data_IF_075594005970
#
_entry.id   IF_075594005970
#
_cell.length_a   1.000
_cell.length_b   1.000
_cell.length_c   1.000
_cell.angle_alpha   90.00
_cell.angle_beta   90.00
_cell.angle_gamma   90.00
#
_symmetry.space_group_name_H-M   'P 1'
#
loop_
_entity.id
_entity.type
_entity.pdbx_description
1 polymer ?
#
# COMPACT_ATOMS: atom_id res chain seq x y z
N UNK A 1 7.79 12.44 -5.42
CA UNK A 1 7.21 11.99 -3.96
C UNK A 1 7.98 12.15 -3.15
N UNK A 2 8.01 13.11 -2.00
CA UNK A 2 8.94 13.13 -0.88
C UNK A 2 8.47 12.26 -0.03
N UNK A 3 8.83 11.34 0.58
CA UNK A 3 9.31 10.62 1.51
C UNK A 3 9.64 11.25 2.75
N UNK A 4 8.57 12.09 3.63
CA UNK A 4 9.23 13.33 4.82
C UNK A 4 9.57 12.14 5.64
N UNK A 5 10.85 11.43 5.76
CA UNK A 5 11.08 10.55 6.99
C UNK A 5 11.66 11.78 8.00
N UNK A 6 12.04 12.64 7.86
CA UNK A 6 12.11 13.60 9.21
C UNK A 6 10.42 14.30 9.66
N UNK A 7 9.66 14.02 9.44
CA UNK A 7 8.52 14.34 10.06
C UNK A 7 8.18 14.09 11.64
N UNK A 8 8.03 14.89 12.36
CA UNK A 8 7.62 15.17 13.58
C UNK A 8 6.97 13.58 14.13
N UNK A 9 5.60 14.12 13.15
CA UNK A 9 4.74 12.76 13.55
C UNK A 9 4.77 12.12 12.18
N UNK A 10 4.77 10.92 12.69
CA UNK A 10 4.44 9.36 11.92
C UNK A 10 3.38 9.95 10.52
N UNK A 11 3.25 9.28 9.39
CA UNK A 11 1.73 9.50 8.59
C UNK A 11 1.82 7.97 7.89
N UNK A 12 1.42 7.03 7.70
CA UNK A 12 1.18 6.09 6.75
C UNK A 12 -0.14 6.05 6.70
N UNK A 13 -0.75 6.51 5.42
CA UNK A 13 -1.73 6.49 4.95
C UNK A 13 -2.19 6.50 3.08
N UNK A 14 -3.00 5.79 2.66
CA UNK A 14 -3.80 5.85 1.39
C UNK A 14 -4.60 6.36 1.19
N UNK A 15 -4.91 7.26 0.41
CA UNK A 15 -6.20 7.66 -0.45
C UNK A 15 -6.30 7.27 -1.66
N UNK A 16 -7.33 6.85 -2.07
CA UNK A 16 -7.83 5.80 -3.17
C UNK A 16 -9.39 7.14 -3.63
N UNK A 17 -8.96 7.90 -5.04
CA UNK A 17 -10.19 8.67 -5.24
C UNK A 17 -10.58 8.56 -6.35
N UNK A 18 -12.13 7.93 -6.62
CA UNK A 18 -12.89 7.21 -7.86
C UNK A 18 -13.96 8.35 -8.18
N UNK A 19 -14.45 8.19 -9.43
CA UNK A 19 -15.62 9.10 -9.51
C UNK A 19 -16.98 8.87 -8.81
N UNK A 20 -16.84 8.03 -7.99
CA UNK A 20 -18.48 7.93 -7.00
C UNK A 20 -17.79 8.07 -5.26
N UNK A 21 -17.00 8.57 -4.93
CA UNK A 21 -16.40 8.75 -3.86
C UNK A 21 -14.36 8.26 -3.52
N UNK A 22 -14.26 8.49 -2.52
CA UNK A 22 -12.63 8.26 -2.23
C UNK A 22 -13.25 7.08 -0.62
N UNK A 23 -11.64 6.10 -0.90
CA UNK A 23 -11.57 5.17 0.08
C UNK A 23 -10.16 6.00 1.39
N UNK A 24 -10.20 6.10 2.33
CA UNK A 24 -8.67 6.14 2.77
C UNK A 24 -8.74 4.98 3.62
N UNK A 25 -7.21 4.99 3.59
CA UNK A 25 -6.56 3.66 4.60
C UNK A 25 -5.42 4.46 5.45
N UNK A 26 -5.68 4.65 7.06
CA UNK A 26 -4.30 5.05 7.84
C UNK A 26 -3.82 3.62 8.81
N UNK A 27 -2.90 3.25 8.06
CA UNK A 27 -2.16 2.33 8.07
C UNK A 27 -1.44 2.21 10.07
N UNK A 28 -1.55 3.06 10.77
CA UNK A 28 -1.03 3.86 11.96
C UNK A 28 -2.32 3.82 13.15
N UNK A 29 -3.62 3.92 12.65
CA UNK A 29 -4.46 3.85 13.53
C UNK A 29 -5.50 2.68 13.09
N UNK A 30 -5.05 2.00 11.63
CA UNK A 30 -5.42 0.42 11.45
C UNK A 30 -7.27 0.85 11.44
N UNK A 31 -7.65 1.95 10.44
CA UNK A 31 -8.71 2.28 9.61
C UNK A 31 -8.55 2.15 8.29
N UNK A 32 -10.06 2.12 7.84
CA UNK A 32 -10.43 2.34 6.73
C UNK A 32 -11.76 3.42 6.86
N UNK A 33 -11.33 4.47 6.05
CA UNK A 33 -12.98 5.40 5.72
C UNK A 33 -12.94 5.45 4.25
N UNK A 34 -14.91 5.51 4.51
CA UNK A 34 -15.10 5.76 3.33
C UNK A 34 -15.61 6.86 2.73
N UNK A 35 -15.59 7.38 2.02
CA UNK A 35 -16.64 8.53 1.91
C UNK A 35 -17.48 8.88 0.13
N UNK A 36 -18.94 8.43 0.38
CA UNK A 36 -19.42 8.53 -1.15
C UNK A 36 -20.11 9.54 -1.18
N UNK A 37 -20.94 10.16 -2.26
CA UNK A 37 -21.27 11.41 -2.50
C UNK A 37 -22.72 11.43 -2.00
N UNK A 38 -22.84 12.15 -1.07
CA UNK A 38 -24.00 12.39 -0.51
C UNK A 38 -24.43 11.41 0.75
N UNK A 39 -23.01 10.65 1.24
CA UNK A 39 -23.58 10.14 2.31
C UNK A 39 -22.35 10.27 3.51
N UNK A 40 -22.51 9.61 4.91
CA UNK A 40 -21.90 10.24 5.61
C UNK A 40 -21.02 9.24 5.96
N UNK A 41 -19.56 9.93 6.12
CA UNK A 41 -18.67 9.14 6.24
C UNK A 41 -18.57 7.72 6.95
N UNK A 42 -17.87 6.86 6.41
CA UNK A 42 -18.16 5.38 6.93
C UNK A 42 -16.92 4.93 7.65
N UNK A 43 -16.39 4.34 9.10
CA UNK A 43 -15.38 4.54 9.65
C UNK A 43 -15.41 3.08 9.83
N UNK A 44 -14.07 2.20 9.41
CA UNK A 44 -14.15 0.90 10.22
C UNK A 44 -12.48 0.46 10.83
N UNK A 45 -12.36 -0.16 11.70
CA UNK A 45 -11.53 -0.37 12.96
C UNK A 45 -11.40 -1.74 12.84
N UNK A 46 -9.93 -1.88 12.47
CA UNK A 46 -9.36 -3.21 12.13
C UNK A 46 -8.34 -3.62 13.46
N UNK A 47 -8.36 -4.63 14.27
CA UNK A 47 -8.09 -5.33 15.33
C UNK A 47 -6.86 -6.00 15.49
N UNK A 48 -6.33 -5.83 14.28
CA UNK A 48 -4.95 -7.23 14.04
C UNK A 48 -3.80 -6.44 14.58
N UNK A 49 -3.25 -7.33 15.67
CA UNK A 49 -1.86 -7.16 15.38
C UNK A 49 -1.08 -7.12 14.34
N UNK A 50 -0.43 -5.94 14.36
CA UNK A 50 1.10 -6.14 13.17
C UNK A 50 1.83 -7.46 13.09
N UNK A 51 2.22 -8.14 14.04
CA UNK A 51 2.22 -9.52 13.82
C UNK A 51 1.75 -10.60 12.92
N UNK A 52 0.60 -11.03 13.71
CA UNK A 52 -0.53 -11.13 12.81
C UNK A 52 -0.13 -11.18 11.38
N UNK A 53 -0.57 -9.55 10.71
CA UNK A 53 -0.20 -9.26 9.53
C UNK A 53 0.93 -10.62 8.75
N UNK A 54 2.04 -10.51 9.45
CA UNK A 54 3.58 -11.05 8.99
C UNK A 54 3.28 -12.54 9.00
N UNK A 55 2.72 -13.18 10.29
CA UNK A 55 2.28 -14.22 10.48
C UNK A 55 1.26 -14.98 9.24
N UNK A 56 0.27 -14.14 8.80
CA UNK A 56 -0.60 -14.32 7.61
C UNK A 56 -0.04 -14.61 6.68
N UNK A 57 1.13 -13.80 6.40
CA UNK A 57 2.05 -13.98 4.78
C UNK A 57 2.63 -14.73 5.28
N UNK A 58 3.35 -15.23 5.94
CA UNK A 58 4.61 -16.57 5.73
C UNK A 58 3.30 -17.60 6.02
N UNK A 59 2.38 -17.87 6.05
CA UNK A 59 1.52 -19.19 6.30
C UNK A 59 0.83 -19.36 5.27
N UNK A 60 0.31 -18.32 4.62
CA UNK A 60 0.06 -18.24 2.73
C UNK A 60 1.12 -18.50 1.71
N UNK A 61 2.25 -17.71 2.14
CA UNK A 61 3.17 -18.64 1.36
C UNK A 61 3.50 -19.85 1.39
N UNK A 62 3.82 -20.29 2.76
CA UNK A 62 3.92 -21.82 2.93
C UNK A 62 2.54 -22.66 2.35
N UNK A 63 1.49 -22.44 2.57
CA UNK A 63 0.48 -23.14 2.18
C UNK A 63 0.36 -23.04 0.96
N UNK A 64 0.57 -21.67 0.14
CA UNK A 64 0.76 -22.31 -1.47
C UNK A 64 1.61 -22.56 -2.25
N UNK A 65 2.81 -22.37 -1.63
CA UNK A 65 3.78 -23.51 -2.21
C UNK A 65 3.60 -25.14 -2.29
N UNK A 66 2.83 -25.58 -0.77
CA UNK A 66 3.01 -26.53 -0.62
C UNK A 66 1.83 -27.24 -1.64
N UNK A 67 0.90 -26.67 -1.96
CA UNK A 67 -0.08 -26.70 -2.98
C UNK A 67 0.25 -26.87 -4.19
N UNK A 68 1.74 -26.08 -4.83
CA UNK A 68 2.27 -25.57 -6.51
C UNK A 68 1.74 -24.33 -6.52
N UNK A 69 0.81 -23.61 -5.65
CA UNK A 69 0.05 -22.54 -6.00
C UNK A 69 1.25 -21.41 -6.12
N UNK A 70 0.78 -20.56 -7.14
CA UNK A 70 1.84 -18.98 -7.10
C UNK A 70 1.35 -18.06 -6.15
N UNK A 71 2.40 -17.63 -5.57
CA UNK A 71 2.57 -16.23 -4.78
C UNK A 71 1.22 -15.33 -5.30
N UNK A 72 0.42 -14.76 -3.92
CA UNK A 72 -0.06 -13.63 -4.04
C UNK A 72 0.78 -12.45 -4.67
N UNK A 73 2.05 -12.23 -4.49
CA UNK A 73 2.79 -11.38 -5.06
C UNK A 73 3.99 -12.19 -5.77
N UNK A 74 3.85 -12.22 -7.15
CA UNK A 74 5.53 -12.43 -7.64
C UNK A 74 6.81 -11.57 -7.31
N UNK A 75 7.64 -12.69 -8.56
CA UNK A 75 9.04 -11.73 -8.30
C UNK A 75 8.64 -10.41 -9.77
N UNK A 76 7.79 -10.98 -10.69
CA UNK A 76 7.36 -10.19 -11.90
C UNK A 76 7.01 -9.09 -10.63
N UNK A 77 5.71 -9.01 -10.25
CA UNK A 77 5.44 -7.92 -9.51
C UNK A 77 5.98 -6.59 -8.79
N UNK A 78 7.42 -7.58 -7.68
CA UNK A 78 8.40 -6.91 -7.74
C UNK A 78 9.81 -6.56 -8.52
N UNK A 79 9.74 -7.24 -9.65
CA UNK A 79 10.37 -6.11 -10.49
C UNK A 79 9.70 -5.25 -11.20
N UNK A 80 8.33 -5.21 -11.60
CA UNK A 80 7.61 -3.81 -11.70
C UNK A 80 7.64 -2.83 -10.86
N UNK A 81 7.79 -3.03 -9.57
CA UNK A 81 7.55 -2.17 -8.25
C UNK A 81 9.14 -1.31 -7.89
N UNK A 82 10.11 -2.24 -8.15
CA UNK A 82 11.79 -1.69 -8.79
C UNK A 82 11.95 -0.92 -9.71
N UNK A 83 11.09 -1.21 -10.82
CA UNK A 83 10.88 -0.36 -12.15
C UNK A 83 11.03 0.85 -11.74
N UNK A 84 9.74 0.90 -10.85
CA UNK A 84 8.67 2.48 -10.42
C UNK A 84 9.96 2.74 -9.26
N UNK A 85 10.57 2.64 -8.54
CA UNK A 85 11.97 2.90 -7.62
C UNK A 85 12.37 3.77 -8.43
N UNK A 86 13.26 3.26 -9.60
CA UNK A 86 14.25 3.87 -10.44
C UNK A 86 14.07 4.70 -10.83
N UNK A 87 12.87 4.91 -11.43
CA UNK A 87 12.11 5.77 -12.43
C UNK A 87 11.92 6.97 -11.70
N UNK A 88 11.53 7.35 -10.29
CA UNK A 88 11.29 8.04 -9.36
C UNK A 88 12.50 8.74 -9.07
N UNK A 89 13.40 7.61 -8.85
CA UNK A 89 15.12 7.82 -8.34
C UNK A 89 15.41 9.01 -9.76
N UNK A 90 15.76 8.14 -10.68
CA UNK A 90 16.05 9.07 -11.93
C UNK A 90 15.37 10.14 -11.99
N UNK A 91 14.21 10.19 -12.15
CA UNK A 91 13.24 11.96 -12.06
C UNK A 91 14.07 12.99 -11.09
N UNK A 92 14.30 12.39 -10.02
CA UNK A 92 14.53 13.26 -9.14
C UNK A 92 16.07 13.62 -8.99
N UNK A 93 17.26 12.69 -9.59
CA UNK A 93 18.56 13.40 -9.68
C UNK A 93 18.21 13.82 -11.15
N UNK A 94 17.34 13.30 -12.41
CA UNK A 94 17.64 14.56 -13.73
C UNK A 94 16.83 15.71 -13.74
N UNK A 95 15.68 15.93 -12.51
CA UNK A 95 14.93 16.94 -12.33
C UNK A 95 13.62 16.39 -13.73
N UNK A 96 13.65 16.01 -14.32
CA UNK A 96 12.96 15.05 -15.49
C UNK A 96 12.14 14.28 -15.71
N UNK A 97 10.99 14.35 -16.11
CA UNK A 97 9.65 13.10 -16.31
C UNK A 97 10.44 12.25 -16.72
N UNK A 98 10.41 11.03 -15.71
CA UNK A 98 11.19 9.70 -16.57
C UNK A 98 9.62 8.72 -16.64
N UNK A 99 9.57 8.46 -18.05
CA UNK A 99 8.31 7.20 -18.26
C UNK A 99 9.02 5.91 -18.20
N UNK A 100 7.83 5.26 -17.56
CA UNK A 100 7.78 3.98 -17.26
C UNK A 100 7.41 2.39 -18.27
#
# INVERSE_FOLDING_TARGET
>A
MILDFNRRSPRREVIVQTTTGELQWDALSQSVSTLSIGQVINVQHFDQSRDEVFLDQLEDFINRSARGERPVVGVADACETLRVIDAIRLSDESGERVYL
#
